data_IF_703510068070
#
_entry.id   IF_703510068070
#
_cell.length_a   1.000
_cell.length_b   1.000
_cell.length_c   1.000
_cell.angle_alpha   90.00
_cell.angle_beta   90.00
_cell.angle_gamma   90.00
#
_symmetry.space_group_name_H-M   'P 1'
#
loop_
_entity.id
_entity.type
_entity.pdbx_description
1 polymer ?
#
# COMPACT_ATOMS: atom_id res chain seq x y z
N UNK A 1 -84.02 121.84 32.66
CA UNK A 1 -84.45 120.60 31.34
C UNK A 1 -83.60 119.51 31.09
N UNK A 2 -84.24 118.04 30.78
CA UNK A 2 -84.33 117.21 30.74
C UNK A 2 -83.02 117.19 29.41
N UNK A 3 -82.07 116.57 28.81
CA UNK A 3 -81.60 115.10 29.15
C UNK A 3 -80.82 114.54 28.13
N UNK A 4 -80.06 113.16 28.23
CA UNK A 4 -78.71 112.11 28.21
C UNK A 4 -78.05 112.10 27.06
N UNK A 5 -76.85 111.51 27.09
CA UNK A 5 -75.66 110.03 26.04
C UNK A 5 -74.75 110.61 25.89
N UNK A 6 -73.68 109.80 26.03
CA UNK A 6 -73.94 108.28 25.65
C UNK A 6 -72.72 107.74 25.68
N UNK A 7 -71.62 107.16 26.23
CA UNK A 7 -71.07 105.59 25.32
C UNK A 7 -69.81 105.80 24.35
N UNK A 8 -68.81 106.93 24.37
CA UNK A 8 -67.77 107.41 23.54
C UNK A 8 -66.97 106.78 24.25
N UNK A 9 -66.40 106.81 25.14
CA UNK A 9 -64.99 106.78 25.65
C UNK A 9 -64.45 105.11 26.20
N UNK A 10 -65.29 104.33 26.35
CA UNK A 10 -64.83 103.27 26.46
C UNK A 10 -63.97 102.25 25.46
N UNK A 11 -65.40 102.42 24.15
CA UNK A 11 -64.41 102.40 22.92
C UNK A 11 -63.45 102.88 22.16
N UNK A 12 -62.94 103.74 22.30
CA UNK A 12 -61.61 104.59 22.09
C UNK A 12 -60.56 103.85 22.47
N UNK A 13 -60.85 103.79 24.29
CA UNK A 13 -59.63 103.73 25.06
C UNK A 13 -59.22 101.73 24.59
N UNK A 14 -60.49 100.88 24.53
CA UNK A 14 -60.54 99.77 23.70
C UNK A 14 -59.78 99.80 22.49
N UNK A 15 -59.84 100.27 21.99
CA UNK A 15 -59.30 100.71 20.57
C UNK A 15 -57.93 101.31 20.52
N UNK A 16 -57.06 101.65 21.43
CA UNK A 16 -56.18 102.37 21.69
C UNK A 16 -55.30 100.94 21.84
N UNK A 17 -55.96 100.66 23.01
CA UNK A 17 -55.30 99.38 23.74
C UNK A 17 -54.95 97.93 22.17
N UNK A 18 -56.23 97.75 21.46
CA UNK A 18 -55.89 96.53 20.56
C UNK A 18 -54.62 97.29 19.57
N UNK A 19 -54.83 99.07 19.05
CA UNK A 19 -53.77 99.00 18.32
C UNK A 19 -52.20 99.27 19.01
N UNK A 20 -52.64 99.24 20.66
CA UNK A 20 -51.24 99.44 20.87
C UNK A 20 -50.19 97.68 20.76
N UNK A 21 -51.32 96.78 21.27
CA UNK A 21 -51.37 95.16 20.98
C UNK A 21 -51.27 95.27 19.98
N UNK A 22 -51.44 95.42 19.13
CA UNK A 22 -51.30 95.02 17.31
C UNK A 22 -49.81 95.47 17.44
N UNK A 23 -49.45 96.75 17.76
CA UNK A 23 -48.22 97.24 17.09
C UNK A 23 -47.08 96.66 18.05
N UNK A 24 -47.21 96.57 18.84
CA UNK A 24 -46.11 95.64 19.89
C UNK A 24 -46.00 94.08 19.82
N UNK A 25 -46.94 93.25 18.66
CA UNK A 25 -46.98 92.00 18.73
C UNK A 25 -46.07 92.11 17.06
N UNK A 26 -46.54 93.29 16.39
CA UNK A 26 -46.24 93.12 15.49
C UNK A 26 -44.08 93.71 15.06
N UNK A 27 -44.14 94.50 16.48
CA UNK A 27 -42.81 94.73 16.65
C UNK A 27 -41.94 93.35 17.33
N UNK A 28 -42.49 92.87 18.04
CA UNK A 28 -42.13 91.53 18.35
C UNK A 28 -41.95 90.15 17.47
N UNK A 29 -42.78 90.12 16.65
CA UNK A 29 -43.05 89.10 15.44
C UNK A 29 -41.41 89.78 14.35
N UNK A 30 -41.07 91.27 14.29
CA UNK A 30 -40.26 91.49 13.62
C UNK A 30 -38.61 91.21 14.08
N UNK A 31 -38.96 91.48 15.38
CA UNK A 31 -37.09 91.09 16.28
C UNK A 31 -37.27 89.65 16.37
N UNK A 32 -38.37 89.16 16.84
CA UNK A 32 -38.08 87.21 16.75
C UNK A 32 -37.45 87.22 15.38
N UNK A 33 -38.27 86.97 13.95
CA UNK A 33 -38.02 87.07 12.83
C UNK A 33 -36.50 87.07 12.31
N UNK A 34 -36.30 88.24 12.51
CA UNK A 34 -34.82 88.30 12.41
C UNK A 34 -33.96 87.36 12.85
N UNK A 35 -34.57 86.85 14.17
CA UNK A 35 -33.51 85.89 14.62
C UNK A 35 -33.54 84.29 14.50
N UNK A 36 -34.22 83.91 13.55
CA UNK A 36 -34.74 82.71 12.44
C UNK A 36 -34.06 82.87 11.44
N UNK A 37 -32.73 82.33 11.34
CA UNK A 37 -32.20 81.67 10.39
C UNK A 37 -32.67 80.61 9.66
N UNK A 38 -32.60 80.64 8.44
CA UNK A 38 -33.43 78.81 7.70
C UNK A 38 -31.85 78.01 7.58
N UNK A 39 -31.79 76.49 8.13
CA UNK A 39 -31.00 75.96 7.17
C UNK A 39 -30.31 76.45 6.11
N UNK A 40 -31.65 76.74 5.30
CA UNK A 40 -31.48 76.89 4.02
C UNK A 40 -30.25 78.10 3.59
N UNK A 41 -30.67 78.90 4.66
CA UNK A 41 -29.97 80.51 4.40
C UNK A 41 -28.31 80.22 5.04
N UNK A 42 -28.55 79.92 6.33
CA UNK A 42 -27.23 78.72 6.64
C UNK A 42 -26.22 78.29 5.55
N UNK A 43 -26.90 77.81 5.27
CA UNK A 43 -25.62 77.35 3.53
C UNK A 43 -25.33 77.97 2.55
N UNK A 44 -26.40 78.91 2.49
CA UNK A 44 -25.98 79.85 0.88
C UNK A 44 -25.33 80.73 1.68
N UNK A 45 -25.45 81.48 2.98
CA UNK A 45 -24.17 81.78 3.24
C UNK A 45 -22.99 81.51 3.89
N UNK A 46 -22.74 79.89 3.79
CA UNK A 46 -21.82 79.11 4.22
C UNK A 46 -20.46 79.52 3.46
N UNK A 47 -19.61 80.33 3.77
CA UNK A 47 -18.32 80.72 2.90
C UNK A 47 -17.45 79.21 2.88
N UNK A 48 -17.06 79.41 1.55
CA UNK A 48 -16.30 78.17 0.89
C UNK A 48 -15.11 77.99 2.10
N UNK A 49 -14.71 76.72 3.06
CA UNK A 49 -13.51 76.54 3.45
C UNK A 49 -12.63 77.27 3.01
N UNK A 50 -11.37 77.42 3.69
CA UNK A 50 -10.10 78.04 3.18
C UNK A 50 -9.78 77.06 2.27
N UNK A 51 -9.12 77.31 1.47
CA UNK A 51 -8.65 76.72 0.52
C UNK A 51 -7.09 76.28 1.04
N UNK A 52 -6.96 74.74 1.55
CA UNK A 52 -5.87 74.00 2.17
C UNK A 52 -5.32 72.97 1.25
N UNK A 53 -3.61 73.05 1.61
CA UNK A 53 -3.42 71.92 0.57
C UNK A 53 -3.18 70.72 1.27
N UNK A 54 -3.79 69.59 0.43
CA UNK A 54 -4.02 68.41 0.71
C UNK A 54 -2.49 67.57 0.72
N UNK A 55 -1.86 67.47 1.86
CA UNK A 55 -0.23 67.16 1.56
C UNK A 55 -0.04 65.53 2.53
N UNK A 56 0.53 64.86 2.11
CA UNK A 56 0.68 63.33 2.64
C UNK A 56 2.11 63.38 2.75
N UNK A 57 2.49 62.92 4.25
CA UNK A 57 4.21 62.72 4.73
C UNK A 57 4.68 61.92 3.91
N UNK A 58 5.72 62.47 3.80
CA UNK A 58 7.16 61.24 2.77
C UNK A 58 7.63 60.55 3.52
N UNK A 59 6.99 59.04 2.96
CA UNK A 59 7.96 57.52 3.95
C UNK A 59 8.98 57.07 2.57
N UNK A 60 9.80 56.68 3.24
CA UNK A 60 10.70 55.35 2.74
C UNK A 60 9.88 54.02 2.90
N UNK A 61 9.39 53.44 2.05
CA UNK A 61 8.55 52.25 2.19
C UNK A 61 9.11 51.16 0.92
N UNK A 62 8.86 49.95 0.73
CA UNK A 62 8.97 49.18 -0.50
C UNK A 62 7.70 49.02 -0.82
N UNK A 63 7.84 48.95 -2.45
CA UNK A 63 6.82 49.20 -3.01
C UNK A 63 6.86 47.80 -3.48
N UNK A 64 5.82 46.54 -3.61
CA UNK A 64 4.86 45.83 -3.70
C UNK A 64 4.24 45.85 -5.39
N UNK A 65 4.68 45.31 -6.32
CA UNK A 65 4.13 44.74 -7.26
C UNK A 65 3.47 43.52 -6.85
N UNK A 66 1.53 43.69 -6.81
CA UNK A 66 1.35 42.60 -7.08
C UNK A 66 0.90 41.71 -8.48
N UNK A 67 1.29 40.40 -8.93
CA UNK A 67 0.84 40.38 -10.30
C UNK A 67 0.11 39.22 -9.87
N UNK A 68 -1.36 39.51 -10.07
CA UNK A 68 -2.14 37.92 -10.49
C UNK A 68 -1.88 37.18 -11.75
N UNK A 69 -1.78 36.10 -11.81
CA UNK A 69 -1.77 35.32 -12.85
C UNK A 69 -2.43 33.93 -12.97
N UNK A 70 -3.58 33.53 -14.31
CA UNK A 70 -4.34 32.59 -13.92
C UNK A 70 -3.55 31.45 -14.77
N UNK A 71 -3.90 30.43 -14.10
CA UNK A 71 -2.98 29.06 -14.59
C UNK A 71 -3.91 27.97 -14.85
N UNK A 72 -4.14 27.24 -15.95
CA UNK A 72 -4.84 26.05 -15.77
C UNK A 72 -4.06 24.70 -15.30
N UNK A 73 -4.75 23.87 -15.02
CA UNK A 73 -4.41 22.63 -14.35
C UNK A 73 -4.73 21.33 -15.26
N UNK A 74 -3.43 21.00 -15.71
CA UNK A 74 -3.84 19.63 -16.76
C UNK A 74 -3.18 18.31 -16.37
N UNK A 75 -3.57 17.59 -16.59
CA UNK A 75 -2.88 16.31 -16.33
C UNK A 75 -1.81 16.02 -17.28
N UNK A 76 -0.62 15.42 -16.54
CA UNK A 76 0.47 14.85 -17.37
C UNK A 76 0.47 14.26 -17.91
N UNK A 77 1.35 14.13 -19.08
CA UNK A 77 1.44 12.73 -20.15
C UNK A 77 1.36 11.49 -19.75
N UNK A 78 -0.07 10.54 -20.64
CA UNK A 78 -0.01 9.36 -20.25
C UNK A 78 1.07 8.63 -19.74
N UNK A 79 1.55 7.72 -18.54
CA UNK A 79 2.60 6.72 -18.12
C UNK A 79 1.78 5.60 -18.62
N UNK A 80 2.55 5.14 -19.42
CA UNK A 80 2.11 3.31 -19.97
C UNK A 80 2.45 2.62 -18.50
N UNK A 81 1.60 1.93 -17.98
CA UNK A 81 1.68 0.81 -17.37
C UNK A 81 1.96 -0.65 -17.89
N UNK A 82 2.59 -1.22 -17.49
CA UNK A 82 2.77 -2.64 -18.16
C UNK A 82 2.80 -3.61 -16.79
N UNK A 83 1.27 -4.17 -16.93
CA UNK A 83 1.74 -5.72 -16.09
C UNK A 83 2.84 -6.82 -16.29
N UNK A 84 3.60 -6.95 -14.89
CA UNK A 84 4.50 -7.75 -15.24
C UNK A 84 3.90 -9.49 -14.96
N UNK A 85 4.56 -9.99 -15.93
CA UNK A 85 4.47 -11.48 -16.38
C UNK A 85 3.39 -11.74 -16.75
N UNK A 86 2.77 -13.26 -16.53
CA UNK A 86 1.33 -14.05 -16.24
C UNK A 86 0.33 -13.28 -15.36
N UNK A 87 -1.04 -12.76 -15.79
CA UNK A 87 -2.13 -12.81 -14.52
C UNK A 87 -2.78 -14.07 -14.79
N UNK A 88 -2.75 -14.52 -14.01
CA UNK A 88 -4.48 -15.88 -13.69
C UNK A 88 -4.30 -16.76 -14.62
N UNK A 89 -2.94 -17.12 -15.36
CA UNK A 89 -3.00 -18.61 -16.51
C UNK A 89 -1.58 -18.89 -16.15
N UNK A 90 -1.77 -20.34 -16.23
CA UNK A 90 -0.66 -21.23 -16.16
C UNK A 90 -0.01 -21.12 -17.96
N UNK A 91 1.61 -20.61 -17.40
CA UNK A 91 2.61 -21.13 -19.11
C UNK A 91 1.71 -21.63 -20.07
N UNK A 92 1.62 -20.58 -21.31
CA UNK A 92 0.66 -21.47 -22.03
C UNK A 92 -0.96 -20.95 -22.99
N UNK A 93 -1.42 -20.47 -21.71
CA UNK A 93 -2.79 -20.19 -21.82
C UNK A 93 -2.91 -18.74 -22.47
N UNK A 94 -4.03 -18.46 -23.20
CA UNK A 94 -4.64 -16.53 -23.45
C UNK A 94 -4.86 -16.13 -23.01
N UNK A 95 -4.51 -14.92 -21.90
CA UNK A 95 -5.12 -13.72 -20.65
C UNK A 95 -6.20 -13.39 -21.50
N UNK A 96 -7.05 -13.56 -21.00
CA UNK A 96 -8.67 -12.86 -21.17
C UNK A 96 -8.68 -11.75 -20.67
N UNK A 97 -8.90 -10.69 -21.10
CA UNK A 97 -9.41 -9.45 -19.72
C UNK A 97 -11.17 -9.62 -19.58
N UNK A 98 -10.87 -9.92 -18.58
CA UNK A 98 -12.65 -10.33 -18.54
C UNK A 98 -13.46 -9.21 -17.76
N UNK A 99 -12.71 -8.48 -17.16
CA UNK A 99 -13.24 -6.75 -16.63
C UNK A 99 -12.37 -5.77 -17.30
N UNK A 100 -12.57 -4.78 -17.84
CA UNK A 100 -11.69 -3.54 -18.18
C UNK A 100 -11.74 -2.97 -17.67
N UNK A 101 -10.68 -1.93 -17.28
CA UNK A 101 -10.98 -0.35 -16.69
C UNK A 101 -11.63 0.34 -17.01
N UNK A 102 -12.50 1.37 -16.33
CA UNK A 102 -13.59 2.18 -16.64
C UNK A 102 -12.55 3.54 -17.36
N UNK A 103 -12.98 4.54 -18.45
CA UNK A 103 -12.25 5.44 -18.58
C UNK A 103 -12.59 6.68 -17.55
N UNK A 104 -11.71 7.24 -17.67
CA UNK A 104 -11.63 8.44 -16.49
C UNK A 104 -12.31 8.20 -15.04
N UNK A 105 -12.15 7.29 -14.72
CA UNK A 105 -12.29 6.64 -13.19
C UNK A 105 -11.01 6.96 -12.63
N UNK A 106 -11.01 7.78 -11.19
CA UNK A 106 -9.90 7.94 -10.50
C UNK A 106 -9.19 6.55 -9.50
N UNK A 107 -8.69 6.06 -9.69
CA UNK A 107 -8.04 5.01 -8.73
C UNK A 107 -7.23 5.37 -7.63
N UNK A 108 -7.73 4.60 -6.74
CA UNK A 108 -6.96 4.71 -5.43
C UNK A 108 -5.79 3.56 -5.10
N UNK A 109 -5.12 3.49 -4.44
CA UNK A 109 -4.11 2.14 -3.71
C UNK A 109 -5.51 1.41 -3.05
N UNK A 110 -5.08 0.43 -3.49
CA UNK A 110 -6.07 -0.89 -3.23
C UNK A 110 -7.26 -1.01 -4.12
N UNK A 111 -7.53 -0.68 -4.86
CA UNK A 111 -8.58 -0.26 -5.99
C UNK A 111 -8.49 -1.88 -7.08
N UNK A 112 -9.29 -2.44 -7.58
CA UNK A 112 -9.35 -3.18 -8.81
C UNK A 112 -9.06 -2.28 -10.19
N UNK A 113 -8.32 -2.41 -10.48
CA UNK A 113 -7.77 -1.56 -12.19
C UNK A 113 -8.57 -2.56 -12.75
N UNK A 114 -8.52 -3.87 -13.16
CA UNK A 114 -9.25 -4.93 -14.12
C UNK A 114 -9.22 -6.09 -13.91
N UNK A 115 -9.93 -7.00 -14.38
CA UNK A 115 -9.47 -8.21 -13.60
C UNK A 115 -8.98 -9.00 -15.34
N UNK A 116 -7.94 -10.37 -15.18
CA UNK A 116 -7.94 -11.30 -16.43
C UNK A 116 -8.19 -12.74 -15.88
N UNK A 117 -8.80 -13.48 -16.98
CA UNK A 117 -9.23 -14.56 -16.62
C UNK A 117 -10.22 -14.91 -15.00
N UNK A 118 -10.47 -14.03 -14.94
CA UNK A 118 -11.33 -13.35 -12.88
C UNK A 118 -10.42 -13.41 -12.32
N UNK A 119 -9.23 -13.05 -12.55
CA UNK A 119 -8.22 -12.67 -11.44
C UNK A 119 -7.96 -10.96 -11.25
N UNK A 120 -8.11 -10.45 -10.25
CA UNK A 120 -7.87 -9.09 -10.05
C UNK A 120 -6.83 -8.64 -10.10
N UNK A 121 -6.59 -7.14 -10.78
CA UNK A 121 -5.18 -7.03 -10.93
C UNK A 121 -5.20 -5.34 -9.82
N UNK A 122 -4.83 -5.52 -8.37
CA UNK A 122 -5.17 -4.48 -7.55
C UNK A 122 -4.00 -3.28 -8.08
N UNK A 123 -4.08 -1.86 -7.59
CA UNK A 123 -3.61 -0.74 -7.81
C UNK A 123 -2.87 -0.26 -6.77
N UNK A 124 -1.33 -0.34 -6.44
CA UNK A 124 -0.79 -0.07 -5.28
C UNK A 124 0.19 1.17 -5.89
N UNK A 125 0.44 1.80 -4.74
CA UNK A 125 1.26 3.08 -4.83
C UNK A 125 2.75 2.45 -4.41
N UNK A 126 3.77 2.75 -4.99
CA UNK A 126 5.20 2.51 -4.97
C UNK A 126 5.95 2.93 -6.00
N UNK A 127 7.57 3.31 -5.83
CA UNK A 127 8.37 3.68 -6.95
C UNK A 127 9.19 2.93 -7.44
N UNK A 128 8.83 1.10 -7.38
CA UNK A 128 9.04 0.23 -8.13
C UNK A 128 7.95 -0.47 -8.31
N UNK A 129 8.07 -0.45 -9.99
CA UNK A 129 7.02 -1.13 -10.71
C UNK A 129 7.23 -2.82 -10.05
N UNK A 130 6.14 -4.06 -10.29
CA UNK A 130 6.41 -5.22 -10.09
C UNK A 130 6.79 -5.89 -11.05
N UNK A 131 8.02 -6.65 -11.20
CA UNK A 131 8.70 -6.96 -12.10
C UNK A 131 8.72 -8.84 -12.06
N UNK A 132 8.07 -9.70 -10.78
CA UNK A 132 8.15 -10.78 -11.29
C UNK A 132 7.07 -11.13 -10.30
N UNK A 133 6.51 -12.55 -10.24
CA UNK A 133 5.60 -12.65 -9.59
C UNK A 133 5.84 -13.03 -7.22
N UNK A 134 5.43 -12.58 -6.71
CA UNK A 134 5.78 -12.87 -5.06
C UNK A 134 4.68 -14.04 -5.13
N UNK A 135 6.20 -15.27 -4.51
CA UNK A 135 6.00 -16.78 -3.85
C UNK A 135 6.93 -16.51 -2.75
N UNK A 136 5.83 -17.64 -1.75
CA UNK A 136 7.07 -17.89 -0.32
C UNK A 136 8.59 -17.60 -0.93
N UNK A 137 9.37 -16.95 -0.01
CA UNK A 137 10.81 -17.29 -0.13
C UNK A 137 11.46 -16.06 -1.05
N UNK A 138 10.72 -15.19 -1.41
CA UNK A 138 11.15 -14.65 -2.42
C UNK A 138 11.49 -13.31 -1.39
N UNK A 139 12.52 -12.90 -1.79
CA UNK A 139 13.54 -11.50 -0.71
C UNK A 139 13.74 -10.35 -1.85
N UNK A 140 13.41 -9.17 -1.69
CA UNK A 140 13.95 -7.58 -1.91
C UNK A 140 12.96 -6.63 -2.07
N UNK A 141 13.50 -5.08 -2.43
CA UNK A 141 12.67 -3.89 -1.93
C UNK A 141 11.46 -4.10 -2.81
N UNK A 142 11.24 -4.97 -3.79
CA UNK A 142 9.80 -4.77 -4.19
C UNK A 142 8.77 -5.70 -3.23
N UNK A 143 9.24 -6.64 -2.34
CA UNK A 143 8.42 -6.95 -1.03
C UNK A 143 8.16 -5.83 -0.13
N UNK A 144 9.48 -5.45 0.33
CA UNK A 144 8.83 -4.19 0.98
C UNK A 144 7.72 -3.51 0.95
N UNK A 145 7.93 -2.55 -0.57
CA UNK A 145 7.03 -2.00 -0.88
C UNK A 145 5.85 -2.37 -0.85
N UNK A 146 5.48 -3.82 -1.02
CA UNK A 146 4.44 -4.64 -0.81
C UNK A 146 3.62 -4.22 0.28
N UNK A 147 4.24 -4.80 1.43
CA UNK A 147 4.29 -5.06 3.17
C UNK A 147 3.52 -3.68 3.40
N UNK A 148 4.54 -2.68 2.68
CA UNK A 148 4.00 -0.64 3.72
C UNK A 148 2.84 -0.78 2.53
N UNK A 149 2.46 -1.13 1.31
CA UNK A 149 1.53 -0.61 1.15
C UNK A 149 0.22 -1.59 1.58
N UNK A 150 -0.27 -2.85 1.78
CA UNK A 150 -0.73 -3.73 2.95
C UNK A 150 -1.26 -2.80 4.16
N UNK A 151 -0.24 -2.58 4.56
CA UNK A 151 0.01 -2.31 6.08
C UNK A 151 -0.62 -0.35 5.83
N UNK A 152 -0.95 0.39 4.72
CA UNK A 152 -1.02 1.23 4.22
C UNK A 152 -3.10 1.25 4.25
N UNK A 153 -3.19 -0.14 3.43
CA UNK A 153 -4.81 -0.83 3.53
C UNK A 153 -5.26 -0.91 4.54
N UNK A 154 -4.66 -1.51 5.65
CA UNK A 154 -4.97 -1.88 6.86
C UNK A 154 -4.69 -3.62 6.93
N UNK A 155 -4.45 -3.86 5.94
CA UNK A 155 -3.50 -5.62 6.38
C UNK A 155 -2.87 -5.47 6.94
N UNK A 156 -2.21 -6.72 7.66
CA UNK A 156 -1.00 -6.91 8.54
C UNK A 156 -0.09 -7.68 8.10
N UNK A 157 0.80 -7.39 7.61
CA UNK A 157 1.79 -8.25 6.82
C UNK A 157 2.80 -8.27 7.88
N UNK A 158 2.83 -8.35 9.11
CA UNK A 158 3.57 -8.43 9.93
C UNK A 158 4.55 -7.41 10.45
N UNK A 159 6.12 -7.73 10.10
CA UNK A 159 6.85 -6.72 10.06
C UNK A 159 7.71 -6.67 8.77
N UNK A 160 7.12 -5.26 8.36
CA UNK A 160 7.52 -4.24 7.29
C UNK A 160 9.16 -4.68 6.93
N UNK A 161 9.55 -5.71 6.24
CA UNK A 161 11.11 -6.36 5.82
C UNK A 161 11.18 -6.53 4.62
N UNK A 162 11.57 -6.95 3.67
CA UNK A 162 11.75 -7.69 2.44
C UNK A 162 11.62 -8.85 2.21
N UNK A 163 11.44 -10.10 2.64
CA UNK A 163 10.89 -11.29 2.95
C UNK A 163 9.86 -11.50 2.54
N UNK A 164 9.30 -12.10 1.55
CA UNK A 164 8.18 -12.68 1.97
C UNK A 164 7.47 -14.30 2.43
N UNK A 165 7.09 -13.71 3.28
CA UNK A 165 6.60 -14.99 5.04
C UNK A 165 5.24 -15.24 4.62
N UNK A 166 4.66 -15.82 5.75
CA UNK A 166 3.79 -16.63 6.35
C UNK A 166 2.57 -15.25 6.00
N UNK A 167 2.88 -14.26 6.98
CA UNK A 167 2.33 -12.77 7.61
C UNK A 167 1.64 -12.11 6.09
N UNK A 168 2.96 -12.17 5.00
CA UNK A 168 2.76 -10.92 4.10
C UNK A 168 1.85 -12.30 3.33
N UNK A 169 1.72 -13.16 2.84
CA UNK A 169 0.58 -14.31 2.10
C UNK A 169 -0.46 -13.88 3.13
N UNK A 170 -0.77 -14.36 4.21
CA UNK A 170 -1.99 -13.78 5.21
C UNK A 170 -2.66 -12.32 4.76
N UNK A 171 -1.97 -12.01 4.51
CA UNK A 171 -2.51 -10.14 4.21
C UNK A 171 -2.76 -10.14 3.00
N UNK A 172 -2.10 -10.64 1.71
CA UNK A 172 -2.67 -10.81 0.46
C UNK A 172 -4.08 -11.38 0.42
N UNK A 173 -4.01 -12.39 1.10
CA UNK A 173 -5.55 -13.10 1.24
C UNK A 173 -6.58 -12.56 1.97
N UNK A 174 -6.19 -11.66 2.96
CA UNK A 174 -7.34 -10.84 3.70
C UNK A 174 -7.39 -9.62 2.76
N UNK A 175 -6.67 -8.73 1.82
CA UNK A 175 -6.85 -8.46 0.54
C UNK A 175 -8.07 -8.46 -0.08
N UNK A 176 -7.31 -9.88 -0.91
CA UNK A 176 -8.43 -10.95 -1.85
C UNK A 176 -9.66 -10.93 -1.20
N UNK A 177 -9.79 -11.20 0.06
CA UNK A 177 -10.93 -11.27 0.82
C UNK A 177 -12.02 -10.62 0.77
N UNK A 178 -11.79 -9.33 1.26
CA UNK A 178 -11.96 -8.08 1.63
C UNK A 178 -12.65 -7.37 0.20
N UNK A 179 -11.77 -7.64 -0.92
CA UNK A 179 -12.52 -7.19 -2.22
C UNK A 179 -13.06 -8.32 -3.00
N UNK A 180 -13.60 -9.88 -2.03
CA UNK A 180 -14.74 -10.58 -3.05
C UNK A 180 -14.29 -11.73 -3.60
N UNK A 181 -12.67 -11.66 -3.38
CA UNK A 181 -11.77 -12.59 -4.76
C UNK A 181 -11.19 -13.35 -3.53
N UNK A 182 -11.25 -14.79 -4.37
CA UNK A 182 -9.87 -15.71 -3.72
C UNK A 182 -8.50 -15.80 -4.29
N UNK A 183 -7.69 -15.67 -3.20
CA UNK A 183 -6.13 -15.97 -3.42
C UNK A 183 -6.28 -17.21 -4.21
N UNK A 184 -4.53 -16.94 -4.74
CA UNK A 184 -4.79 -18.43 -6.26
C UNK A 184 -4.03 -18.99 -4.85
N UNK A 185 -4.00 -20.16 -4.40
CA UNK A 185 -3.40 -21.10 -4.18
C UNK A 185 -2.11 -21.66 -4.61
N UNK A 186 -1.83 -23.28 -3.46
CA UNK A 186 -0.37 -23.63 -4.50
C UNK A 186 -0.51 -24.00 -6.01
N UNK A 187 -0.23 -23.54 -7.22
CA UNK A 187 0.07 -24.33 -8.39
C UNK A 187 -0.22 -25.90 -8.43
N UNK A 188 -0.71 -26.63 -8.95
CA UNK A 188 -0.42 -28.33 -9.27
C UNK A 188 0.45 -28.86 -9.76
N UNK A 189 1.55 -27.63 -10.02
CA UNK A 189 3.29 -28.20 -10.60
C UNK A 189 3.52 -28.10 -8.39
N UNK A 190 3.39 -27.09 -7.88
CA UNK A 190 3.56 -26.83 -6.54
C UNK A 190 3.00 -27.83 -5.70
N UNK A 191 1.36 -28.40 -5.61
CA UNK A 191 1.24 -29.64 -5.04
C UNK A 191 1.93 -30.87 -5.28
N UNK A 192 2.18 -31.07 -6.38
CA UNK A 192 3.06 -32.59 -6.73
C UNK A 192 4.31 -32.69 -6.51
N UNK A 193 4.81 -31.37 -6.40
CA UNK A 193 6.38 -31.44 -6.20
C UNK A 193 6.73 -31.65 -4.55
N UNK A 194 5.43 -31.04 -3.41
CA UNK A 194 5.15 -31.19 -2.33
C UNK A 194 5.08 -32.55 -2.19
N UNK A 195 3.78 -33.67 -2.85
CA UNK A 195 3.87 -34.63 -2.51
C UNK A 195 5.34 -35.70 -2.74
N UNK A 196 6.07 -35.51 -3.88
CA UNK A 196 7.22 -35.90 -4.30
C UNK A 196 8.16 -36.08 -3.55
N UNK A 197 8.48 -34.70 -2.56
CA UNK A 197 9.34 -34.68 -1.68
C UNK A 197 8.47 -35.14 -0.41
N UNK A 198 8.40 -35.34 0.20
CA UNK A 198 7.30 -35.85 1.18
C UNK A 198 6.98 -36.78 1.35
N UNK A 199 7.26 -37.89 0.20
CA UNK A 199 7.69 -39.76 -0.30
C UNK A 199 8.74 -39.99 -0.05
N UNK A 200 10.01 -38.69 -0.73
CA UNK A 200 11.11 -39.20 -0.51
C UNK A 200 11.73 -38.69 0.45
N UNK A 201 10.83 -37.95 1.66
CA UNK A 201 11.39 -37.98 3.49
C UNK A 201 10.92 -39.07 3.75
N UNK A 202 9.89 -39.82 3.54
CA UNK A 202 9.45 -40.98 4.50
C UNK A 202 10.17 -42.38 3.68
N UNK A 203 11.19 -42.66 2.28
CA UNK A 203 11.81 -43.26 1.83
C UNK A 203 13.14 -42.98 2.42
N UNK A 204 13.97 -41.96 2.68
CA UNK A 204 14.55 -41.65 3.22
C UNK A 204 14.82 -42.11 4.86
N UNK A 205 13.97 -41.84 5.38
CA UNK A 205 13.64 -42.20 7.04
C UNK A 205 13.38 -43.83 7.10
N UNK A 206 12.96 -44.55 6.42
CA UNK A 206 12.55 -46.07 5.88
C UNK A 206 14.02 -46.79 5.83
N UNK A 207 14.89 -46.16 5.20
CA UNK A 207 16.35 -46.71 4.61
C UNK A 207 17.13 -46.33 5.57
N UNK A 208 16.97 -45.00 6.90
CA UNK A 208 17.68 -44.67 7.64
C UNK A 208 17.41 -45.87 8.86
N UNK A 209 16.01 -46.20 8.85
CA UNK A 209 15.58 -47.25 9.97
C UNK A 209 16.17 -48.79 9.73
N UNK A 210 16.57 -48.96 8.37
CA UNK A 210 17.07 -50.34 8.37
C UNK A 210 18.12 -49.91 8.12
N UNK A 211 19.21 -48.81 7.98
CA UNK A 211 20.71 -48.80 7.95
C UNK A 211 21.07 -49.00 9.86
N UNK A 212 20.32 -48.87 10.25
CA UNK A 212 20.28 -48.54 11.99
C UNK A 212 20.05 -50.03 12.45
N UNK A 213 19.23 -50.89 11.56
CA UNK A 213 18.54 -52.07 12.51
C UNK A 213 20.10 -53.21 11.91
N UNK A 214 20.60 -52.69 10.65
CA UNK A 214 21.64 -53.55 10.05
C UNK A 214 22.89 -53.28 10.74
N UNK A 215 23.21 -52.05 11.37
CA UNK A 215 24.27 -51.42 12.21
C UNK A 215 24.16 -52.71 13.67
N UNK A 216 23.44 -51.79 14.05
CA UNK A 216 22.27 -52.76 15.20
C UNK A 216 22.95 -54.59 15.18
N UNK A 217 22.58 -55.08 13.95
CA UNK A 217 23.04 -56.84 13.57
C UNK A 217 24.42 -56.74 13.62
N UNK A 218 25.25 -55.97 12.59
CA UNK A 218 26.42 -56.28 12.66
C UNK A 218 27.52 -56.38 13.92
N UNK A 219 26.98 -55.24 15.19
CA UNK A 219 27.20 -55.36 16.36
C UNK A 219 26.89 -56.24 17.25
N UNK A 220 26.47 -57.15 16.71
CA UNK A 220 26.12 -58.62 17.84
C UNK A 220 26.73 -59.35 17.51
N UNK A 221 27.28 -60.15 18.73
CA UNK A 221 28.63 -61.41 18.66
C UNK A 221 27.22 -62.23 17.36
N UNK A 222 28.57 -63.08 17.19
CA UNK A 222 27.64 -63.89 16.29
C UNK A 222 26.95 -64.79 17.58
N UNK A 223 25.58 -66.04 16.81
CA UNK A 223 24.93 -66.52 17.89
C UNK A 223 25.55 -67.79 18.34
N UNK A 224 25.42 -68.62 19.30
CA UNK A 224 25.99 -69.65 19.47
C UNK A 224 25.96 -70.99 17.96
N UNK A 225 24.63 -70.41 17.55
CA UNK A 225 24.62 -71.79 16.50
C UNK A 225 25.24 -71.63 15.26
N UNK A 226 25.30 -70.09 15.57
CA UNK A 226 26.28 -69.49 13.88
C UNK A 226 27.97 -69.44 14.26
N UNK A 227 28.54 -69.72 15.88
CA UNK A 227 29.50 -69.87 15.93
C UNK A 227 29.87 -71.45 15.60
N UNK A 228 29.24 -72.03 16.20
CA UNK A 228 29.02 -73.33 15.96
C UNK A 228 29.46 -74.15 14.30
N UNK A 229 28.79 -73.25 13.80
CA UNK A 229 28.26 -73.76 12.21
C UNK A 229 29.89 -73.56 11.47
N UNK A 230 30.44 -72.25 11.69
CA UNK A 230 31.29 -71.46 11.50
C UNK A 230 32.73 -72.58 11.98
N UNK A 231 32.83 -72.94 12.97
CA UNK A 231 33.85 -74.08 13.72
C UNK A 231 33.85 -75.26 12.68
N UNK A 232 32.68 -75.67 12.71
CA UNK A 232 32.05 -76.97 11.95
C UNK A 232 32.99 -76.60 9.78
N UNK A 233 32.56 -75.73 9.73
CA UNK A 233 32.97 -75.73 8.66
C UNK A 233 34.64 -75.18 8.31
N UNK A 234 35.18 -74.61 9.27
CA UNK A 234 36.77 -74.28 9.32
C UNK A 234 37.40 -75.55 9.88
N UNK A 235 36.68 -76.59 10.38
CA UNK A 235 37.01 -77.54 10.81
C UNK A 235 37.25 -78.97 9.30
N UNK A 236 36.10 -78.72 8.99
CA UNK A 236 35.78 -79.20 7.27
C UNK A 236 36.90 -78.72 5.95
N UNK A 237 37.11 -77.27 6.40
CA UNK A 237 37.79 -76.69 5.45
C UNK A 237 39.77 -77.61 5.75
N UNK A 238 40.06 -77.25 7.22
CA UNK A 238 41.43 -77.90 7.70
C UNK A 238 41.59 -79.32 7.00
N UNK A 239 40.32 -80.20 7.13
CA UNK A 239 40.59 -81.55 6.96
C UNK A 239 40.48 -81.83 5.32
N UNK A 240 40.13 -81.24 4.44
CA UNK A 240 40.16 -81.22 3.24
C UNK A 240 41.71 -80.70 2.61
N UNK A 241 42.39 -79.77 3.49
CA UNK A 241 43.54 -79.41 3.05
C UNK A 241 44.58 -80.59 2.27
N UNK A 242 44.83 -81.27 3.41
CA UNK A 242 45.48 -82.35 3.00
C UNK A 242 45.43 -83.93 1.82
N UNK A 243 44.15 -83.58 1.45
CA UNK A 243 43.61 -84.28 0.34
C UNK A 243 43.51 -83.17 -0.83
N UNK A 244 43.58 -82.08 -0.83
CA UNK A 244 43.91 -81.43 -1.70
C UNK A 244 45.16 -81.28 -2.37
N UNK A 245 46.06 -81.25 -1.25
CA UNK A 245 48.04 -80.96 -1.44
C UNK A 245 47.96 -82.59 -1.89
N UNK A 246 47.77 -83.38 -1.79
CA UNK A 246 47.94 -84.58 -2.31
C UNK A 246 47.03 -85.12 -3.98
N UNK A 247 45.85 -84.35 -3.76
CA UNK A 247 45.59 -84.59 -5.44
C UNK A 247 46.34 -83.60 -6.13
N UNK A 248 46.66 -82.29 -5.76
CA UNK A 248 47.73 -81.34 -6.49
C UNK A 248 49.03 -81.91 -6.70
N UNK A 249 49.69 -82.88 -5.92
CA UNK A 249 51.01 -83.79 -5.99
C UNK A 249 50.80 -84.64 -6.92
N UNK A 250 49.67 -85.15 -6.86
CA UNK A 250 49.85 -86.28 -7.99
C UNK A 250 49.41 -85.92 -9.27
N UNK A 251 48.39 -84.71 -9.75
CA UNK A 251 47.91 -84.01 -11.10
C UNK A 251 49.37 -83.46 -11.36
N UNK A 252 50.52 -82.41 -10.60
CA UNK A 252 52.01 -82.02 -11.02
C UNK A 252 53.01 -83.65 -10.93
N UNK A 253 52.49 -84.36 -10.65
CA UNK A 253 53.33 -85.98 -10.85
C UNK A 253 53.11 -86.30 -12.46
N UNK A 254 51.95 -86.30 -12.65
CA UNK A 254 51.42 -86.69 -13.63
C UNK A 254 52.06 -85.98 -14.96
N UNK A 255 51.45 -84.63 -14.99
CA UNK A 255 51.56 -83.66 -15.86
C UNK A 255 53.56 -83.71 -15.81
N UNK A 256 54.67 -83.70 -15.27
CA UNK A 256 55.94 -83.83 -15.34
C UNK A 256 56.34 -84.88 -15.61
N UNK A 257 55.75 -86.11 -16.05
CA UNK A 257 55.81 -87.21 -17.03
C UNK A 257 55.26 -87.32 -17.75
N UNK A 258 54.12 -86.69 -18.22
CA UNK A 258 53.64 -86.56 -19.75
C UNK A 258 54.48 -85.54 -20.24
N UNK A 259 55.18 -84.28 -19.81
CA UNK A 259 56.26 -83.14 -20.17
C UNK A 259 57.26 -84.16 -20.57
N UNK A 260 58.06 -85.05 -19.74
CA UNK A 260 59.35 -86.01 -20.03
C UNK A 260 58.89 -86.69 -20.94
N UNK A 261 58.01 -87.08 -21.71
CA UNK A 261 57.57 -88.16 -22.54
C UNK A 261 57.17 -87.70 -23.84
N UNK A 262 56.68 -86.35 -23.60
CA UNK A 262 56.97 -85.78 -24.90
C UNK A 262 58.25 -85.06 -25.23
N UNK A 263 59.05 -84.91 -24.44
CA UNK A 263 60.90 -84.62 -25.06
C UNK A 263 61.57 -85.61 -25.38
N UNK A 264 61.04 -86.97 -24.85
CA UNK A 264 62.11 -88.02 -25.24
C UNK A 264 61.64 -88.98 -26.74
N UNK A 265 60.32 -88.24 -27.06
CA UNK A 265 59.82 -88.75 -28.57
C UNK A 265 60.62 -87.96 -29.81
N UNK A 266 61.38 -87.03 -29.39
CA UNK A 266 61.84 -86.08 -30.79
C UNK A 266 63.38 -86.11 -30.61
#
# INVERSE_FOLDING_TARGET
MKAPRGAGSRRRNLALLVVGAAVASATAGVLVGRNLQSPAEAAANAAPPEPSRITVPVERRALESRLVANGELRYEEPTPVRLAGNVGASAGSAQVVTRAPELNAPLAEGDVLLEVSGRPVFVFQGDLPTYRGFEPGVTGPDVQQLEEALARLGFDPGPVDTAYDDATEAAIDALYSANGYQSEGPSTEQRTRLRTTEKAVADAQTELTRANTELTNAGKPLSGAELLRQQQTLQAARDAVPAAEAAAARRTASAAADVTAATTAR
#
